data_IF_742927053305
#
_entry.id   IF_742927053305
#
_cell.length_a   1.000
_cell.length_b   1.000
_cell.length_c   1.000
_cell.angle_alpha   90.00
_cell.angle_beta   90.00
_cell.angle_gamma   90.00
#
_symmetry.space_group_name_H-M   'P 1'
#
loop_
_entity.id
_entity.type
_entity.pdbx_description
1 polymer ?
#
# COMPACT_ATOMS: atom_id res chain seq x y z
N UNK A 1 39.20 21.80 -63.25
CA UNK A 1 38.39 20.34 -62.89
C UNK A 1 37.57 20.96 -62.01
N UNK A 2 36.29 21.54 -61.80
CA UNK A 2 35.20 22.21 -62.83
C UNK A 2 34.35 21.13 -62.15
N UNK A 3 33.03 21.68 -62.69
CA UNK A 3 32.57 22.93 -61.99
C UNK A 3 31.22 22.87 -61.04
N UNK A 4 30.91 24.11 -60.22
CA UNK A 4 29.42 24.55 -60.07
C UNK A 4 28.60 24.58 -61.11
N UNK A 5 27.23 24.33 -60.83
CA UNK A 5 26.26 24.94 -61.60
C UNK A 5 25.03 25.00 -60.80
N UNK A 6 24.81 26.66 -60.65
CA UNK A 6 23.64 27.22 -60.13
C UNK A 6 22.81 28.20 -61.41
N UNK A 7 21.43 27.57 -61.72
CA UNK A 7 20.26 28.50 -62.14
C UNK A 7 18.99 28.18 -61.33
N UNK A 8 18.15 29.02 -60.80
CA UNK A 8 17.38 29.98 -61.20
C UNK A 8 16.16 29.81 -61.49
N UNK A 9 14.66 30.43 -60.85
CA UNK A 9 13.31 30.43 -61.33
C UNK A 9 13.02 31.20 -62.55
N UNK A 10 12.21 31.07 -62.82
CA UNK A 10 10.99 32.39 -62.82
C UNK A 10 9.70 32.10 -62.85
N UNK A 11 9.10 32.78 -61.99
CA UNK A 11 7.52 33.37 -62.29
C UNK A 11 6.43 32.88 -62.92
N UNK A 12 5.31 33.42 -62.53
CA UNK A 12 4.14 34.13 -63.29
C UNK A 12 2.66 33.20 -63.47
N UNK A 13 1.74 32.73 -62.68
CA UNK A 13 0.55 33.35 -63.47
C UNK A 13 -0.81 33.02 -62.39
N UNK A 14 -1.75 33.97 -62.10
CA UNK A 14 -2.93 33.62 -61.52
C UNK A 14 -3.55 34.85 -62.50
N UNK A 15 -5.10 34.94 -62.52
CA UNK A 15 -6.23 34.11 -61.97
C UNK A 15 -7.34 34.05 -62.98
N UNK A 16 -8.60 33.48 -62.93
CA UNK A 16 -10.02 33.89 -63.41
C UNK A 16 -11.28 33.27 -62.91
N UNK A 17 -12.54 33.89 -62.61
CA UNK A 17 -13.81 33.01 -63.10
C UNK A 17 -14.23 32.13 -62.22
N UNK A 18 -15.18 32.84 -61.19
CA UNK A 18 -16.54 34.02 -60.95
C UNK A 18 -17.56 33.07 -61.75
N UNK A 19 -18.74 32.17 -61.36
CA UNK A 19 -19.89 32.76 -60.94
C UNK A 19 -20.61 32.74 -60.13
N UNK A 20 -20.88 33.97 -59.70
CA UNK A 20 -22.69 34.13 -60.04
C UNK A 20 -23.67 33.20 -60.20
N UNK A 21 -24.55 33.01 -58.92
CA UNK A 21 -25.38 33.63 -58.34
C UNK A 21 -26.83 33.19 -58.65
N UNK A 22 -27.55 33.01 -57.46
CA UNK A 22 -28.99 33.24 -57.78
C UNK A 22 -29.68 33.32 -56.32
N UNK A 23 -29.94 34.23 -56.40
CA UNK A 23 -31.08 34.51 -55.18
C UNK A 23 -32.86 34.74 -55.78
N UNK A 24 -33.56 34.46 -55.15
CA UNK A 24 -34.66 34.14 -54.99
C UNK A 24 -36.06 34.42 -54.18
N UNK A 25 -36.24 35.49 -53.74
CA UNK A 25 -37.21 36.21 -52.95
C UNK A 25 -38.14 36.70 -53.71
N UNK A 26 -39.29 35.88 -53.56
CA UNK A 26 -40.76 36.83 -53.56
C UNK A 26 -42.03 35.28 -52.67
N UNK A 27 -42.23 36.09 -51.77
CA UNK A 27 -43.31 36.78 -51.51
C UNK A 27 -44.65 36.28 -51.80
N UNK A 28 -45.58 36.02 -50.25
CA UNK A 28 -47.10 36.34 -50.01
C UNK A 28 -47.41 35.82 -48.50
N UNK A 29 -47.59 37.22 -47.39
CA UNK A 29 -48.34 37.74 -46.99
C UNK A 29 -48.86 36.48 -45.58
N UNK A 30 -48.99 37.32 -44.38
CA UNK A 30 -49.43 36.94 -43.41
C UNK A 30 -50.73 36.62 -42.30
N UNK A 31 -51.54 35.67 -42.64
CA UNK A 31 -52.98 35.79 -42.01
C UNK A 31 -52.89 33.73 -41.87
N UNK A 32 -52.30 33.34 -41.14
CA UNK A 32 -52.82 32.07 -40.33
C UNK A 32 -52.29 31.41 -39.42
N UNK A 33 -51.97 32.44 -37.84
CA UNK A 33 -51.26 31.82 -37.19
C UNK A 33 -51.85 32.73 -35.78
N UNK A 34 -52.99 31.84 -35.55
CA UNK A 34 -53.57 32.05 -34.05
C UNK A 34 -54.33 30.90 -33.30
N UNK A 35 -54.78 29.91 -33.73
CA UNK A 35 -55.65 28.77 -33.41
C UNK A 35 -55.05 27.65 -33.05
N UNK A 36 -53.17 27.22 -33.44
CA UNK A 36 -52.90 25.80 -33.57
C UNK A 36 -51.71 25.97 -32.08
N UNK A 37 -52.08 26.82 -31.03
CA UNK A 37 -50.45 27.04 -30.46
C UNK A 37 -51.13 26.68 -28.58
N UNK A 38 -52.43 26.11 -28.47
CA UNK A 38 -52.59 25.53 -27.07
C UNK A 38 -52.92 24.43 -26.51
N UNK A 39 -52.90 23.41 -27.64
CA UNK A 39 -53.00 22.19 -27.57
C UNK A 39 -51.79 20.89 -27.71
N UNK A 40 -50.66 21.92 -28.30
CA UNK A 40 -49.39 21.12 -28.20
C UNK A 40 -48.03 21.26 -26.91
N UNK A 41 -48.71 22.60 -25.79
CA UNK A 41 -47.61 22.46 -25.14
C UNK A 41 -47.86 21.35 -23.93
N UNK A 42 -49.06 20.69 -23.91
CA UNK A 42 -49.16 19.60 -22.96
C UNK A 42 -48.74 17.84 -23.14
N UNK A 43 -48.72 17.78 -24.07
CA UNK A 43 -48.43 16.78 -25.24
C UNK A 43 -46.72 16.81 -24.90
N UNK A 44 -45.57 17.55 -25.05
CA UNK A 44 -44.48 17.83 -25.32
C UNK A 44 -43.93 17.54 -23.87
N UNK A 45 -44.48 18.38 -22.94
CA UNK A 45 -44.47 18.38 -21.47
C UNK A 45 -44.22 17.19 -21.07
N UNK A 46 -44.99 16.58 -20.88
CA UNK A 46 -45.49 15.27 -20.07
C UNK A 46 -44.45 14.36 -21.19
N UNK A 47 -44.02 13.97 -22.18
CA UNK A 47 -43.06 13.35 -22.97
C UNK A 47 -42.04 13.76 -22.62
N UNK A 48 -41.24 14.73 -22.29
CA UNK A 48 -40.08 16.06 -21.71
C UNK A 48 -39.67 15.11 -20.18
N UNK A 49 -40.77 15.02 -19.59
CA UNK A 49 -40.93 14.41 -18.28
C UNK A 49 -40.72 13.26 -17.86
N UNK A 50 -41.26 12.10 -18.93
CA UNK A 50 -41.23 11.03 -18.99
C UNK A 50 -40.22 10.49 -19.66
N UNK A 51 -39.28 10.84 -20.65
CA UNK A 51 -38.16 11.01 -20.63
C UNK A 51 -37.01 11.14 -19.57
N UNK A 52 -37.08 12.23 -18.86
CA UNK A 52 -36.43 12.79 -18.25
C UNK A 52 -36.32 11.95 -16.63
N UNK A 53 -37.19 11.03 -16.73
CA UNK A 53 -37.62 9.93 -15.59
C UNK A 53 -36.83 8.92 -16.07
N UNK A 54 -37.56 8.28 -17.25
CA UNK A 54 -36.50 6.99 -18.29
C UNK A 54 -34.95 7.15 -17.87
N UNK A 55 -34.46 8.27 -18.35
CA UNK A 55 -33.49 8.38 -18.39
C UNK A 55 -32.66 8.62 -17.16
N UNK A 56 -33.27 9.49 -15.96
CA UNK A 56 -33.06 9.10 -14.26
C UNK A 56 -32.67 7.52 -14.09
N UNK A 57 -34.17 7.09 -14.70
CA UNK A 57 -34.25 5.59 -13.87
C UNK A 57 -33.28 4.57 -14.55
N UNK A 58 -32.99 4.97 -16.34
CA UNK A 58 -31.89 4.24 -16.37
C UNK A 58 -30.64 4.23 -16.22
N UNK A 59 -30.15 5.63 -15.75
CA UNK A 59 -29.17 5.81 -14.98
C UNK A 59 -28.83 5.64 -13.54
N UNK A 60 -30.08 5.97 -12.71
CA UNK A 60 -29.99 4.77 -11.80
C UNK A 60 -29.90 3.78 -11.28
N UNK A 61 -30.66 2.88 -12.38
CA UNK A 61 -30.54 1.27 -12.90
C UNK A 61 -28.58 1.05 -12.91
N UNK A 62 -28.14 1.49 -13.58
CA UNK A 62 -27.08 1.05 -14.08
C UNK A 62 -25.88 1.91 -13.30
N UNK A 63 -26.22 2.67 -12.43
CA UNK A 63 -25.67 3.56 -11.40
C UNK A 63 -25.26 2.20 -10.04
N UNK A 64 -27.00 2.03 -9.70
CA UNK A 64 -27.14 0.57 -8.99
C UNK A 64 -25.81 -0.49 -9.38
N UNK A 65 -26.73 -1.27 -10.89
CA UNK A 65 -25.63 -2.39 -11.04
C UNK A 65 -24.24 -2.34 -11.34
N UNK A 66 -24.07 -0.71 -11.55
CA UNK A 66 -22.14 -1.04 -11.72
C UNK A 66 -21.85 -0.56 -9.55
N UNK A 67 -22.78 -0.22 -8.70
CA UNK A 67 -22.26 -0.24 -7.02
C UNK A 67 -22.16 -2.02 -6.65
N UNK A 68 -23.03 -2.30 -7.45
CA UNK A 68 -23.82 -3.88 -7.00
C UNK A 68 -22.33 -4.52 -8.11
N UNK A 69 -21.75 -4.41 -8.82
CA UNK A 69 -20.53 -4.97 -9.53
C UNK A 69 -19.52 -5.02 -8.96
N UNK A 70 -19.07 -3.46 -8.64
CA UNK A 70 -18.12 -2.96 -7.51
C UNK A 70 -17.90 -3.76 -6.15
N UNK A 71 -19.01 -3.63 -5.27
CA UNK A 71 -19.47 -4.25 -4.27
C UNK A 71 -18.85 -5.92 -4.31
N UNK A 72 -19.14 -6.93 -5.50
CA UNK A 72 -18.98 -7.86 -5.19
C UNK A 72 -18.04 -8.02 -5.87
N UNK A 73 -16.84 -6.81 -6.57
CA UNK A 73 -15.80 -7.52 -6.95
C UNK A 73 -14.36 -7.07 -5.99
N UNK A 74 -15.20 -6.28 -5.10
CA UNK A 74 -14.36 -5.55 -3.26
C UNK A 74 -14.95 -6.66 -2.41
N UNK A 75 -15.91 -7.05 -2.10
CA UNK A 75 -16.36 -7.66 -1.05
C UNK A 75 -16.61 -8.98 -1.52
N UNK A 76 -16.74 -9.89 -2.71
CA UNK A 76 -16.76 -11.47 -2.92
C UNK A 76 -15.67 -12.17 -4.23
N UNK A 77 -15.39 -11.17 -4.25
CA UNK A 77 -14.49 -12.08 -5.57
C UNK A 77 -13.18 -12.56 -5.34
N UNK A 78 -12.63 -12.00 -3.59
CA UNK A 78 -11.62 -12.06 -3.60
C UNK A 78 -12.10 -13.50 -2.41
N UNK A 79 -11.25 -14.40 -2.36
CA UNK A 79 -11.43 -15.66 -1.43
C UNK A 79 -10.74 -15.46 -0.25
N UNK A 80 -10.03 -14.71 0.38
CA UNK A 80 -10.18 -14.15 1.63
C UNK A 80 -11.12 -13.39 2.15
N UNK A 81 -12.03 -12.53 1.28
CA UNK A 81 -13.00 -12.30 1.83
C UNK A 81 -14.24 -12.95 2.71
N UNK A 82 -13.96 -14.19 2.75
CA UNK A 82 -14.76 -15.28 3.40
C UNK A 82 -14.21 -14.99 5.09
N UNK A 83 -13.23 -14.72 5.46
CA UNK A 83 -12.87 -13.68 6.61
C UNK A 83 -13.49 -12.66 7.30
N UNK A 84 -14.23 -11.56 6.43
CA UNK A 84 -14.74 -10.39 6.56
C UNK A 84 -16.12 -10.70 7.64
N UNK A 85 -17.19 -11.52 7.93
CA UNK A 85 -17.65 -11.71 8.98
C UNK A 85 -17.22 -11.93 9.87
N UNK A 86 -15.97 -12.18 10.14
CA UNK A 86 -15.06 -12.09 11.32
C UNK A 86 -15.18 -10.32 12.36
N UNK A 87 -15.41 -9.89 11.82
CA UNK A 87 -15.21 -8.55 11.68
C UNK A 87 -16.70 -8.28 12.83
N UNK A 88 -17.43 -8.26 12.31
CA UNK A 88 -18.87 -7.85 13.10
C UNK A 88 -18.79 -8.81 14.18
N UNK A 89 -18.61 -9.91 14.13
CA UNK A 89 -18.56 -11.61 14.93
C UNK A 89 -17.74 -11.31 16.12
N UNK A 90 -16.26 -10.30 15.80
CA UNK A 90 -15.40 -9.91 17.32
C UNK A 90 -16.08 -8.69 18.27
N UNK A 91 -16.92 -8.14 17.39
CA UNK A 91 -17.57 -6.50 17.90
C UNK A 91 -18.76 -7.10 18.40
N UNK A 92 -19.69 -7.85 17.88
CA UNK A 92 -20.68 -9.01 18.91
C UNK A 92 -20.11 -9.68 19.96
N UNK A 93 -18.89 -10.30 20.14
CA UNK A 93 -18.69 -11.26 20.85
C UNK A 93 -18.15 -9.84 22.41
N UNK A 94 -17.24 -9.07 21.87
CA UNK A 94 -16.99 -7.75 22.86
C UNK A 94 -18.37 -7.65 23.58
N UNK A 95 -19.29 -7.53 23.41
CA UNK A 95 -20.58 -7.15 24.33
C UNK A 95 -21.18 -7.95 24.91
N UNK A 96 -20.80 -9.23 24.06
CA UNK A 96 -21.67 -10.57 24.84
C UNK A 96 -21.12 -11.58 25.76
N UNK A 97 -19.60 -11.67 25.74
CA UNK A 97 -18.68 -12.58 26.68
C UNK A 97 -17.84 -12.02 27.75
N UNK A 98 -17.34 -10.64 26.91
CA UNK A 98 -16.18 -10.13 27.46
C UNK A 98 -15.15 -11.33 27.67
N UNK A 99 -14.64 -12.11 26.13
CA UNK A 99 -13.79 -13.18 26.37
C UNK A 99 -12.34 -11.94 25.99
N UNK A 100 -11.64 -11.36 26.28
CA UNK A 100 -10.62 -10.74 25.51
C UNK A 100 -10.05 -11.48 24.53
N UNK A 101 -9.22 -12.77 24.66
CA UNK A 101 -8.43 -13.45 23.98
C UNK A 101 -9.39 -13.89 22.75
N UNK A 102 -10.50 -14.10 22.70
CA UNK A 102 -11.82 -14.52 21.35
C UNK A 102 -11.75 -13.17 20.92
N UNK A 103 -12.43 -12.19 21.34
CA UNK A 103 -11.89 -10.82 20.56
C UNK A 103 -10.69 -10.65 20.10
N UNK A 104 -9.73 -10.57 20.29
CA UNK A 104 -8.63 -10.68 19.73
C UNK A 104 -8.40 -11.02 18.84
N UNK A 105 -8.83 -12.53 18.78
CA UNK A 105 -8.50 -13.92 17.80
C UNK A 105 -9.41 -13.46 16.47
N UNK A 106 -11.26 -13.28 16.69
CA UNK A 106 -11.64 -12.63 15.81
C UNK A 106 -11.18 -11.35 15.23
N UNK A 107 -10.83 -10.14 16.05
CA UNK A 107 -10.84 -9.11 15.43
C UNK A 107 -9.30 -8.98 14.08
N UNK A 108 -8.94 -9.90 14.61
CA UNK A 108 -7.33 -9.83 14.10
C UNK A 108 -7.79 -10.52 12.37
N UNK A 109 -8.66 -11.77 12.58
CA UNK A 109 -8.99 -12.50 11.39
C UNK A 109 -9.82 -11.78 10.44
N UNK A 110 -11.10 -10.68 11.10
CA UNK A 110 -11.56 -10.02 10.59
C UNK A 110 -10.81 -8.24 9.45
N UNK A 111 -9.86 -8.35 10.24
CA UNK A 111 -8.79 -6.86 9.27
C UNK A 111 -7.67 -7.45 8.33
N UNK A 112 -7.35 -8.99 8.75
CA UNK A 112 -6.99 -9.58 7.43
C UNK A 112 -7.62 -9.04 5.63
N UNK A 113 -8.94 -9.68 5.69
CA UNK A 113 -9.41 -9.26 4.22
C UNK A 113 -9.57 -7.83 4.00
N UNK A 114 -10.03 -6.99 5.29
CA UNK A 114 -10.02 -5.41 4.78
C UNK A 114 -8.18 -4.99 4.46
N UNK A 115 -7.35 -4.98 4.89
CA UNK A 115 -6.18 -4.91 5.22
C UNK A 115 -5.71 -4.80 3.60
N UNK A 116 -5.52 -6.53 2.68
CA UNK A 116 -5.99 -6.96 1.25
C UNK A 116 -6.93 -5.71 0.55
N UNK A 117 -8.19 -5.51 0.83
CA UNK A 117 -8.91 -4.56 0.08
C UNK A 117 -8.63 -3.26 0.59
N UNK A 118 -7.85 -3.37 1.33
CA UNK A 118 -7.06 -1.29 1.13
C UNK A 118 -6.06 -1.07 0.38
N UNK A 119 -5.47 -2.14 -0.42
CA UNK A 119 -4.02 -2.21 -0.70
C UNK A 119 -4.68 -2.36 -2.32
N UNK A 120 -5.77 -3.54 -2.36
CA UNK A 120 -6.35 -3.09 -3.91
C UNK A 120 -7.07 -2.22 -4.42
N UNK A 121 -7.53 -1.32 -3.10
CA UNK A 121 -8.42 0.49 -3.37
C UNK A 121 -7.41 1.11 -3.53
N UNK A 122 -6.21 1.20 -3.05
CA UNK A 122 -4.76 2.34 -3.05
C UNK A 122 -4.79 1.86 -4.65
N UNK A 123 -4.53 0.52 -5.26
CA UNK A 123 -3.49 0.23 -6.30
C UNK A 123 -4.54 0.82 -7.30
N UNK A 124 -5.83 0.87 -7.46
CA UNK A 124 -7.08 0.80 -8.08
C UNK A 124 -6.90 2.37 -8.39
N UNK A 125 -6.90 2.99 -7.24
CA UNK A 125 -6.63 4.39 -7.22
C UNK A 125 -4.67 5.27 -8.00
N UNK A 126 -3.90 4.42 -8.18
CA UNK A 126 -3.18 5.04 -8.14
C UNK A 126 -2.79 4.80 -10.07
N UNK A 127 -3.63 3.78 -10.44
CA UNK A 127 -3.53 3.87 -12.16
C UNK A 127 -4.14 5.42 -12.61
N UNK A 128 -4.98 6.18 -11.89
CA UNK A 128 -5.87 7.08 -12.13
C UNK A 128 -4.72 8.69 -11.49
N UNK A 129 -4.03 8.15 -11.01
CA UNK A 129 -3.02 9.85 -10.46
C UNK A 129 -2.18 10.04 -10.92
N UNK A 130 -1.59 8.49 -11.93
CA UNK A 130 0.45 9.29 -12.51
C UNK A 130 0.88 8.68 -11.66
N UNK A 131 2.40 8.56 -12.14
CA UNK A 131 3.31 8.23 -11.63
C UNK A 131 3.86 8.68 -9.78
N UNK A 132 3.76 9.83 -10.04
CA UNK A 132 4.15 10.49 -8.47
C UNK A 132 3.13 10.79 -7.91
N UNK A 133 1.82 10.79 -7.78
CA UNK A 133 1.02 10.96 -6.70
C UNK A 133 -0.07 9.23 -6.16
N UNK A 134 0.30 8.36 -7.33
CA UNK A 134 0.09 6.67 -7.14
C UNK A 134 1.38 6.41 -5.98
N UNK A 135 2.45 6.58 -6.40
CA UNK A 135 3.61 6.00 -5.62
C UNK A 135 3.44 6.50 -4.41
N UNK A 136 3.21 7.86 -4.11
CA UNK A 136 2.82 8.69 -2.42
C UNK A 136 1.52 7.85 -1.73
N UNK A 137 0.15 7.72 -2.66
CA UNK A 137 -0.02 6.61 -2.30
C UNK A 137 -0.19 5.49 -1.84
N UNK A 138 0.48 4.54 -2.54
CA UNK A 138 0.93 3.29 -2.38
C UNK A 138 1.53 3.35 -0.75
N UNK A 139 2.63 4.10 -0.82
CA UNK A 139 3.60 4.48 0.46
C UNK A 139 2.93 4.39 1.55
N UNK A 140 1.87 5.56 1.21
CA UNK A 140 0.95 6.01 2.48
C UNK A 140 -0.62 4.95 3.16
N UNK A 141 -0.71 4.48 1.75
CA UNK A 141 -1.98 4.11 1.90
C UNK A 141 -1.92 2.04 2.04
N UNK A 142 -0.97 1.67 1.46
CA UNK A 142 0.07 0.09 1.63
C UNK A 142 -0.14 -0.60 2.85
N UNK A 143 0.83 1.03 3.79
CA UNK A 143 1.03 0.11 4.62
C UNK A 143 0.00 0.96 5.85
N UNK A 144 -1.81 1.38 5.72
CA UNK A 144 -2.23 2.12 6.72
C UNK A 144 -2.84 1.15 7.59
N UNK A 145 -2.93 -0.18 6.92
CA UNK A 145 -3.36 -0.64 8.60
C UNK A 145 -2.58 -1.07 9.74
N UNK A 146 -1.18 -0.91 9.34
CA UNK A 146 -0.22 -0.98 10.54
C UNK A 146 0.02 0.45 11.10
N UNK A 147 -0.49 1.36 10.39
CA UNK A 147 -0.57 2.94 10.61
C UNK A 147 -1.85 3.27 11.43
N UNK A 148 -2.65 2.58 11.43
CA UNK A 148 -4.27 2.98 11.87
C UNK A 148 -4.28 2.00 13.27
N UNK A 149 -3.46 0.67 13.15
CA UNK A 149 -3.22 0.08 14.45
C UNK A 149 -2.35 1.20 15.28
N UNK A 150 -1.59 1.09 14.68
CA UNK A 150 -0.26 1.75 15.71
C UNK A 150 -1.26 3.21 16.18
N UNK A 151 -0.94 4.23 15.14
CA UNK A 151 -2.19 5.39 15.86
C UNK A 151 -3.31 4.90 16.94
N UNK A 152 -3.77 3.83 17.19
CA UNK A 152 -5.23 3.84 17.99
C UNK A 152 -4.29 3.49 19.33
N UNK A 153 -3.30 2.02 18.96
CA UNK A 153 -2.11 1.86 20.29
C UNK A 153 -1.26 3.51 20.71
N UNK A 154 -0.97 4.33 20.08
CA UNK A 154 -0.68 5.03 20.56
C UNK A 154 -1.29 6.34 21.14
N UNK A 155 -2.75 6.88 20.75
CA UNK A 155 -3.75 7.14 21.63
C UNK A 155 -3.80 6.63 22.82
N UNK A 156 -3.86 5.48 23.07
CA UNK A 156 -4.37 4.38 24.40
C UNK A 156 -2.79 4.40 25.12
N UNK A 157 -1.89 4.91 24.90
CA UNK A 157 -0.55 4.71 25.91
C UNK A 157 0.20 3.67 25.47
N UNK A 158 -0.16 2.95 24.66
CA UNK A 158 -0.08 1.49 24.40
C UNK A 158 1.82 1.78 23.73
N UNK A 159 2.69 2.34 23.71
CA UNK A 159 3.80 2.81 23.16
C UNK A 159 4.46 1.55 22.56
N UNK A 160 4.84 0.61 23.87
CA UNK A 160 5.48 -1.16 23.39
C UNK A 160 5.27 -1.75 22.75
N UNK A 161 3.34 -1.54 22.31
CA UNK A 161 2.98 -2.31 21.16
C UNK A 161 2.88 -1.99 19.84
N UNK A 162 2.92 -0.62 20.23
CA UNK A 162 2.98 0.15 18.76
C UNK A 162 4.69 -0.28 18.14
N UNK A 163 5.77 -0.17 19.34
CA UNK A 163 6.90 -0.71 18.70
C UNK A 163 7.48 -1.72 18.53
N UNK A 164 6.75 -2.66 19.10
CA UNK A 164 6.78 -4.19 19.09
C UNK A 164 5.92 -4.35 17.67
N UNK A 165 4.65 -3.84 17.19
CA UNK A 165 3.92 -4.67 16.13
C UNK A 165 4.76 -3.85 14.93
N UNK A 166 5.27 -2.47 14.71
CA UNK A 166 5.97 -2.16 13.56
C UNK A 166 7.66 -3.16 13.49
N UNK A 167 8.30 -2.98 14.71
CA UNK A 167 9.04 -4.00 14.22
C UNK A 167 8.89 -5.42 14.24
N UNK A 168 8.35 -6.24 14.61
CA UNK A 168 7.47 -7.28 14.03
C UNK A 168 7.01 -7.50 12.56
N UNK A 169 6.62 -6.36 12.20
CA UNK A 169 6.09 -6.36 10.40
C UNK A 169 7.21 -6.01 9.18
N UNK A 170 8.39 -5.24 10.04
CA UNK A 170 9.97 -5.47 9.21
C UNK A 170 10.47 -7.04 9.37
N UNK A 171 10.22 -7.58 10.51
CA UNK A 171 10.53 -8.74 10.65
C UNK A 171 9.79 -9.91 10.02
N UNK A 172 8.73 -9.71 10.06
CA UNK A 172 7.86 -10.80 9.13
C UNK A 172 8.27 -10.98 7.60
N UNK A 173 8.21 -9.34 6.89
CA UNK A 173 8.40 -9.07 5.57
C UNK A 173 9.72 -9.90 5.30
N UNK A 174 10.83 -9.08 6.26
CA UNK A 174 11.88 -9.31 5.56
C UNK A 174 12.35 -10.92 6.18
N UNK A 175 12.18 -11.68 6.76
CA UNK A 175 12.26 -13.45 7.26
C UNK A 175 11.09 -14.09 6.68
N UNK A 176 9.52 -13.91 7.37
CA UNK A 176 8.81 -14.85 6.61
C UNK A 176 8.26 -14.56 5.49
N UNK A 177 7.64 -13.52 4.66
CA UNK A 177 7.41 -13.06 3.33
C UNK A 177 8.72 -14.08 2.29
N UNK A 178 9.82 -13.19 2.41
CA UNK A 178 10.82 -13.34 1.71
C UNK A 178 11.44 -14.65 1.51
N UNK A 179 11.30 -15.58 2.66
CA UNK A 179 11.25 -16.83 2.96
C UNK A 179 10.58 -17.93 2.81
N UNK A 180 9.38 -17.10 2.35
CA UNK A 180 8.12 -18.14 2.15
C UNK A 180 7.97 -17.93 0.49
N UNK A 181 8.42 -16.73 -0.31
CA UNK A 181 8.25 -16.68 -0.93
C UNK A 181 9.41 -16.90 -2.21
N UNK A 182 10.85 -17.53 -1.58
CA UNK A 182 12.12 -18.06 -2.12
C UNK A 182 12.08 -19.67 -2.02
N UNK A 183 11.42 -20.06 -1.04
CA UNK A 183 10.88 -21.06 -0.79
C UNK A 183 10.07 -21.67 -1.34
N UNK A 184 8.97 -21.42 -2.00
CA UNK A 184 7.48 -21.57 -2.68
C UNK A 184 8.19 -21.21 -4.23
N UNK A 185 8.98 -20.35 -4.74
CA UNK A 185 8.66 -20.08 -6.50
C UNK A 185 10.47 -20.77 -6.46
N UNK A 186 11.11 -21.25 -5.88
CA UNK A 186 11.88 -22.14 -5.95
C UNK A 186 11.82 -23.42 -5.85
N UNK A 187 10.81 -23.87 -5.48
CA UNK A 187 10.27 -25.54 -5.42
C UNK A 187 9.43 -25.48 -6.98
N UNK A 188 8.89 -24.35 -7.34
CA UNK A 188 7.81 -24.24 -8.79
C UNK A 188 8.89 -24.04 -9.72
N UNK A 189 10.33 -23.36 -9.70
CA UNK A 189 11.04 -23.47 -9.92
C UNK A 189 12.56 -24.18 -9.92
N UNK A 190 12.11 -25.50 -8.90
CA UNK A 190 13.71 -26.09 -8.88
C UNK A 190 14.60 -26.34 -10.24
N UNK A 191 14.59 -26.41 -11.11
CA UNK A 191 14.84 -26.31 -12.32
C UNK A 191 16.30 -25.88 -12.22
N UNK A 192 16.07 -24.48 -12.04
CA UNK A 192 16.79 -22.85 -12.38
C UNK A 192 16.96 -22.07 -10.81
N UNK A 193 18.07 -21.34 -10.96
CA UNK A 193 17.81 -20.19 -9.47
C UNK A 193 16.84 -19.24 -10.11
N UNK A 194 16.36 -18.16 -9.74
CA UNK A 194 15.66 -16.92 -10.28
C UNK A 194 16.23 -15.84 -9.76
N UNK A 195 16.15 -14.85 -10.68
CA UNK A 195 17.10 -13.81 -10.85
C UNK A 195 16.24 -12.56 -10.82
N UNK A 196 16.95 -11.65 -9.90
CA UNK A 196 16.12 -10.06 -9.50
C UNK A 196 17.22 -8.74 -9.63
N UNK A 197 16.72 -8.07 -9.84
CA UNK A 197 18.04 -6.79 -9.87
C UNK A 197 18.35 -6.61 -8.72
N UNK A 198 20.13 -6.58 -8.45
CA UNK A 198 20.85 -6.47 -7.43
C UNK A 198 20.70 -4.84 -7.32
N UNK A 199 20.82 -4.16 -8.05
CA UNK A 199 21.06 -2.79 -7.84
C UNK A 199 19.59 -2.05 -7.06
N UNK A 200 18.45 -2.93 -7.15
CA UNK A 200 17.47 -2.32 -6.10
C UNK A 200 17.26 -2.98 -5.16
N UNK A 201 17.71 -4.08 -5.00
CA UNK A 201 17.95 -4.78 -3.43
C UNK A 201 19.34 -3.93 -2.91
N UNK A 202 20.16 -3.81 -3.32
CA UNK A 202 21.17 -3.21 -2.52
C UNK A 202 20.63 -1.47 -2.13
N UNK A 203 20.04 -0.78 -2.61
CA UNK A 203 19.44 0.67 -2.17
C UNK A 203 18.67 0.13 -1.08
N UNK A 204 17.45 -0.39 -1.14
CA UNK A 204 16.44 -0.85 -0.53
C UNK A 204 17.25 -1.59 1.05
N UNK A 205 18.48 -2.00 0.88
CA UNK A 205 19.33 -2.94 1.87
C UNK A 205 19.77 -1.23 2.94
N UNK A 206 20.24 -0.63 2.28
CA UNK A 206 21.11 0.38 2.34
C UNK A 206 20.38 1.15 3.18
N UNK A 207 18.86 1.66 2.83
CA UNK A 207 17.55 2.30 3.32
C UNK A 207 17.57 1.80 5.00
N UNK A 208 17.26 0.54 4.85
CA UNK A 208 16.94 -0.72 5.69
C UNK A 208 18.35 -0.23 7.01
N UNK A 209 19.48 -0.63 6.49
CA UNK A 209 20.13 -0.16 7.63
C UNK A 209 20.34 1.20 8.50
N UNK A 210 20.59 2.20 6.95
CA UNK A 210 20.17 3.55 7.91
C UNK A 210 19.09 3.50 8.68
N UNK A 211 17.88 2.72 8.38
CA UNK A 211 16.79 2.86 9.70
C UNK A 211 17.12 1.90 10.98
N UNK A 212 18.45 0.84 10.67
CA UNK A 212 18.47 0.36 12.09
C UNK A 212 19.99 1.37 12.42
N UNK A 213 20.33 2.42 12.10
CA UNK A 213 21.39 3.31 12.54
C UNK A 213 20.37 4.27 13.02
N UNK A 214 19.16 4.73 13.17
CA UNK A 214 18.34 5.36 14.05
C UNK A 214 17.59 4.54 15.05
N UNK A 215 17.19 4.35 14.68
CA UNK A 215 17.10 3.29 16.09
C UNK A 215 17.75 2.36 16.90
N UNK A 216 18.92 2.46 16.79
CA UNK A 216 19.94 1.70 17.28
C UNK A 216 21.33 2.63 18.41
N UNK A 217 20.78 4.10 18.31
CA UNK A 217 21.65 5.07 19.04
C UNK A 217 20.90 5.00 20.11
N UNK A 218 19.53 5.32 20.04
CA UNK A 218 18.68 5.72 21.30
C UNK A 218 18.42 4.35 22.32
N UNK A 219 18.51 3.05 21.45
CA UNK A 219 18.34 1.99 22.19
C UNK A 219 19.82 1.90 23.15
N UNK A 220 20.75 1.86 22.47
CA UNK A 220 22.32 1.73 22.84
C UNK A 220 22.55 2.74 24.46
N UNK A 221 21.95 4.28 24.55
CA UNK A 221 21.84 5.45 24.77
C UNK A 221 21.18 4.84 26.23
N UNK A 222 19.67 4.58 26.04
CA UNK A 222 19.09 4.07 27.20
C UNK A 222 19.87 2.72 28.28
N UNK A 223 20.48 1.59 27.45
CA UNK A 223 20.92 0.47 27.95
C UNK A 223 22.33 0.78 28.22
N UNK A 224 23.06 1.67 28.03
CA UNK A 224 24.79 2.23 28.39
C UNK A 224 24.22 3.45 29.94
N UNK A 225 22.92 4.04 29.90
CA UNK A 225 22.67 5.01 30.81
C UNK A 225 23.81 6.27 30.64
N UNK A 226 24.35 6.19 29.41
CA UNK A 226 25.19 7.27 28.96
C UNK A 226 24.57 8.16 28.45
N UNK A 227 23.40 9.08 28.99
CA UNK A 227 22.79 10.33 28.29
C UNK A 227 23.18 11.36 29.27
N UNK A 228 23.26 12.42 28.94
CA UNK A 228 23.55 13.91 29.13
C UNK A 228 21.98 13.69 30.50
N UNK A 229 21.15 14.11 29.78
CA UNK A 229 19.64 14.05 30.16
C UNK A 229 18.82 12.86 30.76
N UNK A 230 18.83 12.18 31.85
CA UNK A 230 18.41 11.08 32.03
C UNK A 230 16.62 11.04 31.25
N UNK A 231 16.15 10.41 30.35
CA UNK A 231 15.13 9.79 29.58
C UNK A 231 14.90 11.55 28.51
N UNK A 232 15.53 12.54 28.46
CA UNK A 232 15.09 13.36 27.67
C UNK A 232 16.02 13.39 27.09
N UNK A 233 17.44 13.40 26.85
CA UNK A 233 18.34 13.13 25.92
C UNK A 233 17.97 12.17 25.28
N UNK A 234 16.93 10.73 25.61
CA UNK A 234 16.84 9.64 24.66
C UNK A 234 15.59 9.99 23.58
N UNK A 235 14.36 10.63 24.13
CA UNK A 235 13.47 10.79 23.43
C UNK A 235 13.85 11.72 22.58
N UNK A 236 14.76 13.24 22.72
CA UNK A 236 15.29 14.39 21.62
C UNK A 236 15.64 13.87 20.32
N UNK A 237 16.80 12.77 20.92
CA UNK A 237 17.60 12.18 19.66
C UNK A 237 16.31 11.45 19.23
N UNK A 238 15.49 10.74 19.59
CA UNK A 238 14.84 9.66 19.15
C UNK A 238 13.67 10.60 17.69
N UNK A 239 13.13 11.62 18.51
CA UNK A 239 12.47 12.98 17.73
C UNK A 239 13.44 13.16 16.49
N UNK A 240 15.24 13.99 16.75
CA UNK A 240 15.94 14.42 15.83
C UNK A 240 16.03 13.36 14.77
N UNK A 241 16.57 11.84 14.69
CA UNK A 241 16.45 11.11 14.25
C UNK A 241 15.45 10.81 13.48
N UNK A 242 13.82 10.70 13.89
CA UNK A 242 13.07 10.73 13.27
C UNK A 242 12.66 11.69 11.79
N UNK A 243 12.64 12.88 12.34
CA UNK A 243 12.85 13.64 11.16
C UNK A 243 14.01 13.58 10.20
N UNK A 244 15.21 13.10 10.15
CA UNK A 244 16.17 12.97 9.57
C UNK A 244 15.95 11.53 8.71
N UNK A 245 15.20 10.62 9.45
CA UNK A 245 14.76 8.94 8.24
C UNK A 245 13.64 9.60 7.58
N UNK A 246 12.79 10.40 8.07
CA UNK A 246 11.60 10.86 6.97
C UNK A 246 11.65 11.92 6.00
N UNK A 247 13.21 12.76 6.02
CA UNK A 247 13.60 13.49 4.62
C UNK A 247 14.75 12.18 3.94
N UNK A 248 15.09 11.62 4.63
CA UNK A 248 15.46 10.91 3.48
C UNK A 248 14.69 9.64 3.06
N UNK A 249 13.70 9.41 3.59
CA UNK A 249 12.45 8.89 3.12
C UNK A 249 11.99 9.74 1.88
N UNK A 250 11.57 10.82 1.90
CA UNK A 250 11.09 11.72 0.91
C UNK A 250 11.76 11.79 -0.15
N UNK A 251 13.20 12.16 0.35
CA UNK A 251 14.22 11.66 -1.03
C UNK A 251 14.42 10.68 -1.71
N UNK A 252 14.50 9.69 -1.21
CA UNK A 252 14.25 8.03 -1.92
C UNK A 252 13.00 8.65 -2.72
N UNK A 253 11.73 8.81 -2.16
CA UNK A 253 10.64 9.09 -3.09
C UNK A 253 10.78 9.75 -4.51
N UNK A 254 11.14 10.72 -4.03
CA UNK A 254 11.94 11.59 -4.95
C UNK A 254 12.91 11.45 -6.28
N UNK A 255 13.70 10.57 -5.50
CA UNK A 255 14.56 9.97 -6.66
C UNK A 255 14.02 8.58 -7.60
N UNK A 256 13.11 8.03 -6.64
CA UNK A 256 12.61 6.83 -7.39
C UNK A 256 11.79 7.43 -8.27
N UNK A 257 11.28 8.27 -7.81
CA UNK A 257 9.60 9.41 -8.98
C UNK A 257 10.49 9.71 -10.16
N UNK A 258 11.39 10.27 -9.82
CA UNK A 258 12.32 11.00 -10.72
C UNK A 258 13.29 10.14 -11.98
N UNK A 259 14.08 9.15 -11.11
CA UNK A 259 14.88 8.54 -11.70
C UNK A 259 14.25 7.31 -12.93
N UNK A 260 13.02 6.32 -12.17
CA UNK A 260 12.12 5.98 -13.21
C UNK A 260 11.61 6.44 -14.14
N UNK A 261 11.45 7.68 -14.00
CA UNK A 261 10.88 8.34 -15.54
C UNK A 261 11.75 8.11 -16.65
N UNK A 262 12.94 8.21 -16.64
CA UNK A 262 13.99 7.66 -17.54
C UNK A 262 13.90 6.62 -18.03
N UNK A 263 12.99 5.49 -17.42
CA UNK A 263 13.43 4.04 -17.96
C UNK A 263 12.03 3.68 -17.94
N UNK A 264 10.84 4.37 -18.24
CA UNK A 264 9.63 4.23 -19.05
C UNK A 264 9.62 5.19 -20.04
N UNK A 265 10.84 5.42 -20.93
CA UNK A 265 10.21 5.31 -22.31
C UNK A 265 9.03 3.97 -23.07
N UNK A 266 7.68 4.45 -23.60
CA UNK A 266 7.56 2.81 -23.90
C UNK A 266 8.45 2.74 -24.83
N UNK A 267 8.50 1.26 -24.80
CA UNK A 267 9.18 0.04 -25.58
C UNK A 267 8.09 0.32 -27.65
N UNK A 268 8.74 1.48 -27.99
CA UNK A 268 9.12 1.60 -29.61
C UNK A 268 9.74 2.21 -30.11
N UNK A 269 11.04 1.67 -30.57
CA UNK A 269 11.19 0.92 -31.67
C UNK A 269 12.86 0.37 -31.47
N UNK A 270 12.56 -1.32 -31.72
CA UNK A 270 13.41 -1.58 -32.54
C UNK A 270 13.21 -3.48 -32.26
N UNK A 271 13.07 -4.06 -34.19
CA UNK A 271 11.74 -5.08 -34.82
C UNK A 271 12.84 -6.36 -33.86
N UNK A 272 11.99 -6.95 -33.45
CA UNK A 272 12.28 -8.46 -33.63
C UNK A 272 10.87 -9.82 -32.62
N UNK A 273 10.40 -10.13 -33.17
CA UNK A 273 9.35 -11.13 -33.19
C UNK A 273 9.82 -12.46 -32.54
N UNK A 274 9.43 -12.46 -31.40
CA UNK A 274 9.02 -13.65 -30.56
C UNK A 274 7.67 -13.58 -29.76
N UNK A 275 6.76 -14.34 -30.01
CA UNK A 275 5.71 -15.13 -29.40
C UNK A 275 5.00 -14.24 -28.50
N UNK A 276 3.72 -14.40 -28.61
CA UNK A 276 2.58 -14.28 -27.87
C UNK A 276 2.31 -14.97 -26.43
N UNK A 277 2.92 -14.58 -25.49
CA UNK A 277 2.61 -14.62 -24.14
C UNK A 277 1.60 -13.48 -23.65
N UNK A 278 0.83 -13.65 -22.71
CA UNK A 278 -0.70 -12.78 -22.46
C UNK A 278 -0.18 -11.60 -21.32
N UNK A 279 0.28 -11.08 -21.98
CA UNK A 279 0.64 -9.70 -20.65
C UNK A 279 -0.99 -8.86 -20.85
N UNK A 280 -1.86 -9.56 -19.94
CA UNK A 280 -2.63 -8.33 -19.97
C UNK A 280 -2.40 -7.18 -18.76
N UNK A 281 -2.25 -5.70 -19.82
CA UNK A 281 -2.33 -4.61 -19.68
C UNK A 281 -3.21 -4.11 -18.38
N UNK A 282 -2.72 -4.39 -17.40
CA UNK A 282 -3.72 -4.36 -15.94
C UNK A 282 -4.56 -2.87 -16.15
N UNK A 283 -5.77 -3.08 -16.45
CA UNK A 283 -6.58 -2.15 -16.76
C UNK A 283 -6.95 -1.67 -15.10
N UNK A 284 -7.85 -1.12 -14.93
CA UNK A 284 -8.36 -0.28 -13.85
C UNK A 284 -9.82 -1.17 -13.94
N UNK A 285 -10.20 -1.82 -12.61
CA UNK A 285 -11.62 -2.53 -12.86
C UNK A 285 -12.18 -1.91 -12.30
N UNK A 286 -11.70 -0.80 -11.67
CA UNK A 286 -13.09 0.13 -10.75
C UNK A 286 -12.94 1.99 -10.86
N UNK A 287 -13.34 2.39 -11.28
CA UNK A 287 -13.93 3.95 -11.07
C UNK A 287 -12.73 4.79 -10.70
N UNK A 288 -12.28 6.14 -10.35
CA UNK A 288 -11.74 6.69 -9.68
C UNK A 288 -12.65 7.14 -8.73
N UNK A 289 -14.00 7.60 -8.45
CA UNK A 289 -14.64 7.66 -7.54
C UNK A 289 -14.67 6.54 -6.72
N UNK A 290 -15.08 5.25 -7.53
CA UNK A 290 -15.49 3.99 -6.68
C UNK A 290 -14.14 3.69 -5.63
N UNK A 291 -13.10 4.06 -5.98
CA UNK A 291 -11.65 3.46 -5.60
C UNK A 291 -11.72 4.76 -4.23
N UNK A 292 -11.96 5.75 -4.66
CA UNK A 292 -12.22 6.79 -2.91
C UNK A 292 -12.99 6.06 -2.09
N UNK A 293 -14.49 5.97 -2.85
CA UNK A 293 -15.04 5.64 -1.90
C UNK A 293 -15.44 3.92 -1.23
N UNK A 294 -14.42 2.84 -1.87
CA UNK A 294 -14.32 1.67 -1.03
C UNK A 294 -12.66 2.07 -0.47
N UNK A 295 -12.21 2.90 -0.44
CA UNK A 295 -10.59 2.92 0.35
C UNK A 295 -11.32 3.99 1.72
N UNK A 296 -12.24 4.95 1.56
CA UNK A 296 -12.56 5.54 2.53
C UNK A 296 -13.79 4.53 3.55
N UNK A 297 -14.47 3.84 3.22
CA UNK A 297 -15.05 2.83 3.64
C UNK A 297 -14.18 1.70 4.42
N UNK A 298 -13.50 1.07 3.43
CA UNK A 298 -12.23 0.25 4.28
C UNK A 298 -11.25 0.83 5.02
N UNK A 299 -10.89 2.05 4.92
CA UNK A 299 -10.16 2.83 5.82
C UNK A 299 -10.64 3.12 7.59
N UNK A 300 -12.40 3.13 7.45
CA UNK A 300 -12.94 3.86 8.66
C UNK A 300 -13.29 2.01 9.28
N UNK A 301 -13.62 0.93 8.66
CA UNK A 301 -13.81 -0.16 8.87
C UNK A 301 -12.54 -0.66 9.62
N UNK A 302 -11.78 -0.70 9.13
CA UNK A 302 -9.87 -0.89 9.65
C UNK A 302 -9.84 -0.29 11.07
N UNK A 303 -10.37 0.87 10.78
CA UNK A 303 -10.06 2.03 12.17
C UNK A 303 -11.03 1.18 13.41
N UNK A 304 -12.17 1.23 13.06
CA UNK A 304 -13.10 0.50 13.70
C UNK A 304 -12.50 -0.80 14.82
N UNK A 305 -12.45 -1.90 13.52
CA UNK A 305 -11.68 -3.32 14.24
C UNK A 305 -10.72 -2.79 15.02
N UNK A 306 -9.40 -1.85 14.28
CA UNK A 306 -8.18 -1.75 15.06
C UNK A 306 -8.16 -1.21 16.61
N UNK A 307 -9.38 -1.00 16.99
CA UNK A 307 -9.67 -0.28 18.19
C UNK A 307 -10.12 -1.84 18.93
N UNK A 308 -11.16 -2.67 18.92
CA UNK A 308 -11.40 -4.22 19.68
C UNK A 308 -9.98 -4.35 19.51
N UNK A 309 -9.00 -4.82 18.22
CA UNK A 309 -7.78 -5.70 18.44
C UNK A 309 -7.02 -5.02 19.55
N UNK A 310 -6.96 -3.76 19.70
CA UNK A 310 -5.97 -3.34 20.07
C UNK A 310 -6.46 -3.13 21.97
N UNK A 311 -7.78 -3.44 22.54
CA UNK A 311 -8.03 -3.07 23.63
C UNK A 311 -8.26 -4.35 24.13
N UNK A 312 -8.42 -5.63 23.36
CA UNK A 312 -8.01 -6.69 23.76
C UNK A 312 -6.67 -7.17 23.64
N UNK A 313 -5.83 -6.57 23.87
CA UNK A 313 -4.31 -7.33 23.32
C UNK A 313 -3.70 -7.67 24.74
N UNK A 314 -4.05 -7.22 25.77
CA UNK A 314 -3.60 -7.11 27.28
C UNK A 314 -4.56 -8.45 27.69
N UNK A 315 -5.75 -8.52 27.61
CA UNK A 315 -6.66 -9.86 27.57
C UNK A 315 -6.42 -11.39 26.97
N UNK A 316 -5.51 -11.12 25.78
CA UNK A 316 -5.24 -12.12 24.81
C UNK A 316 -4.42 -12.62 25.62
N UNK A 317 -3.53 -11.58 26.16
CA UNK A 317 -1.79 -11.84 26.92
C UNK A 317 -2.28 -12.79 28.23
N UNK A 318 -3.14 -12.68 28.93
CA UNK A 318 -3.53 -13.54 29.72
C UNK A 318 -4.32 -14.37 29.22
N UNK A 319 -5.04 -14.47 28.54
CA UNK A 319 -6.06 -15.71 28.57
C UNK A 319 -5.10 -16.59 27.68
N UNK A 320 -4.09 -16.34 26.99
CA UNK A 320 -3.15 -17.20 26.28
C UNK A 320 -2.39 -17.69 26.94
N UNK A 321 -1.56 -16.94 27.95
CA UNK A 321 -0.26 -17.15 28.97
C UNK A 321 0.93 -16.79 28.21
N UNK A 322 0.57 -16.01 27.26
CA UNK A 322 1.63 -15.40 26.28
C UNK A 322 2.31 -13.69 26.54
N UNK A 323 3.58 -13.10 26.39
CA UNK A 323 3.54 -12.05 26.53
C UNK A 323 2.80 -11.39 25.33
N UNK A 324 2.87 -10.20 25.95
CA UNK A 324 1.87 -9.00 24.94
C UNK A 324 3.17 -8.41 24.16
N UNK A 325 4.59 -8.86 24.21
CA UNK A 325 6.23 -8.72 22.78
C UNK A 325 5.65 -9.73 21.90
N UNK A 326 5.51 -11.31 22.30
CA UNK A 326 5.35 -12.25 21.53
C UNK A 326 3.76 -11.65 20.79
N UNK A 327 2.54 -11.17 21.14
CA UNK A 327 1.63 -11.07 20.77
C UNK A 327 1.71 -9.87 19.78
N UNK A 328 2.77 -8.70 19.82
CA UNK A 328 2.58 -7.80 19.36
C UNK A 328 3.94 -7.90 18.00
N UNK A 329 4.89 -8.81 17.93
CA UNK A 329 5.94 -8.81 17.30
C UNK A 329 5.95 -10.02 16.37
N UNK A 330 4.80 -11.12 16.66
CA UNK A 330 4.68 -12.48 15.60
C UNK A 330 3.71 -12.50 15.35
N UNK A 331 2.32 -12.56 16.55
CA UNK A 331 1.04 -12.81 15.67
C UNK A 331 0.53 -11.59 15.43
N UNK A 332 0.18 -10.69 15.68
CA UNK A 332 -0.17 -8.95 14.98
C UNK A 332 0.42 -8.91 13.37
N UNK A 333 1.84 -8.88 13.09
CA UNK A 333 2.28 -8.38 11.94
C UNK A 333 2.04 -9.58 10.69
N UNK A 334 2.32 -11.22 11.44
CA UNK A 334 1.50 -12.16 10.39
C UNK A 334 0.03 -12.27 9.64
N UNK A 335 -0.73 -11.25 10.11
CA UNK A 335 -1.68 -11.37 9.92
C UNK A 335 -2.16 -9.73 8.97
N UNK A 336 -1.62 -8.26 9.89
CA UNK A 336 -1.69 -7.39 9.41
C UNK A 336 -1.02 -7.29 7.98
N UNK A 337 0.12 -7.92 7.40
CA UNK A 337 0.94 -8.11 6.54
C UNK A 337 0.28 -9.57 5.34
N UNK A 338 -0.41 -10.06 5.89
CA UNK A 338 -0.84 -11.18 5.52
C UNK A 338 -1.41 -10.83 3.54
N UNK A 339 -1.69 -10.20 3.60
CA UNK A 339 -2.21 -9.72 1.83
C UNK A 339 -0.75 -9.75 1.32
N UNK A 340 0.19 -9.21 1.86
CA UNK A 340 1.27 -8.84 0.70
C UNK A 340 1.90 -10.12 1.04
N UNK A 341 2.05 -10.99 2.11
CA UNK A 341 2.88 -12.49 2.27
C UNK A 341 2.04 -12.98 1.17
N UNK A 342 0.52 -13.00 1.25
CA UNK A 342 0.22 -13.81 -0.08
C UNK A 342 0.27 -13.68 -1.82
N UNK A 343 0.80 -12.48 -2.05
CA UNK A 343 0.71 -11.22 -3.17
C UNK A 343 2.31 -11.61 -3.77
N UNK A 344 3.40 -11.50 -2.49
CA UNK A 344 4.73 -12.06 -2.73
C UNK A 344 5.39 -13.45 -3.31
N UNK A 345 4.25 -14.07 -2.49
CA UNK A 345 4.09 -15.64 -2.83
C UNK A 345 4.24 -16.17 -3.77
N UNK A 346 2.75 -15.63 -4.81
CA UNK A 346 1.99 -15.49 -6.25
C UNK A 346 3.14 -15.20 -6.88
N UNK A 347 3.78 -13.94 -6.84
CA UNK A 347 4.68 -13.39 -7.77
C UNK A 347 5.67 -14.18 -7.73
N UNK A 348 6.35 -14.14 -6.81
CA UNK A 348 7.55 -15.32 -6.78
C UNK A 348 7.22 -17.11 -7.81
N UNK A 349 6.37 -17.45 -7.44
CA UNK A 349 5.76 -18.60 -8.03
C UNK A 349 5.32 -18.44 -9.69
N UNK A 350 5.21 -17.14 -10.26
CA UNK A 350 5.17 -16.23 -11.16
C UNK A 350 6.38 -15.89 -12.03
N UNK A 351 7.57 -16.36 -11.22
CA UNK A 351 8.85 -16.18 -11.50
C UNK A 351 9.14 -14.61 -11.77
N UNK A 352 8.75 -13.73 -11.02
CA UNK A 352 8.41 -12.03 -10.71
C UNK A 352 9.30 -11.53 -9.92
N UNK A 353 10.38 -12.01 -9.32
CA UNK A 353 11.39 -11.66 -8.12
C UNK A 353 11.08 -10.37 -8.00
N UNK A 354 11.71 -9.32 -8.40
CA UNK A 354 11.67 -7.86 -8.60
C UNK A 354 10.41 -7.32 -8.12
N UNK A 355 9.22 -7.67 -8.20
CA UNK A 355 7.82 -7.69 -7.47
C UNK A 355 7.75 -8.09 -6.44
N UNK A 356 8.19 -9.23 -6.03
CA UNK A 356 8.22 -10.39 -4.77
C UNK A 356 9.29 -9.22 -3.79
N UNK A 357 10.40 -8.64 -4.23
CA UNK A 357 11.26 -7.92 -3.29
C UNK A 357 10.88 -6.76 -3.02
N UNK A 358 10.54 -6.21 -4.15
CA UNK A 358 9.51 -4.45 -4.26
C UNK A 358 8.56 -4.83 -2.93
N UNK A 359 7.54 -5.83 -2.67
CA UNK A 359 6.86 -5.87 -1.57
C UNK A 359 7.34 -6.28 -0.65
N UNK A 360 7.92 -7.19 -0.08
CA UNK A 360 8.63 -7.27 0.82
C UNK A 360 9.64 -6.05 1.90
N UNK A 361 10.45 -5.98 0.78
CA UNK A 361 11.43 -4.77 1.15
C UNK A 361 11.16 -3.92 0.83
N UNK A 362 10.32 -3.60 0.05
CA UNK A 362 9.97 -1.98 -0.20
C UNK A 362 8.97 -1.94 0.75
N UNK A 363 8.11 -2.76 1.49
CA UNK A 363 7.42 -2.72 2.68
C UNK A 363 7.90 -2.33 3.94
N UNK A 364 8.79 -3.36 4.12
CA UNK A 364 9.93 -3.13 4.99
C UNK A 364 10.49 -1.54 5.49
N UNK A 365 11.02 -1.40 4.37
CA UNK A 365 11.75 0.02 4.12
C UNK A 365 11.04 1.04 4.11
N UNK A 366 9.66 1.21 3.68
CA UNK A 366 8.46 2.19 4.60
C UNK A 366 8.06 2.28 5.85
N UNK A 367 7.70 1.05 6.25
CA UNK A 367 7.73 0.80 8.05
C UNK A 367 8.66 1.51 8.18
N UNK A 368 10.21 1.04 8.17
CA UNK A 368 11.13 1.46 8.87
C UNK A 368 11.52 3.20 8.92
N UNK A 369 11.59 3.45 7.37
CA UNK A 369 11.92 4.87 7.13
C UNK A 369 10.75 5.85 7.23
N UNK A 370 9.81 5.37 7.08
CA UNK A 370 8.26 6.41 7.39
C UNK A 370 7.91 6.15 8.51
N UNK A 371 6.83 5.07 8.70
CA UNK A 371 5.74 4.72 9.48
C UNK A 371 5.90 4.94 11.22
N UNK A 372 7.61 4.52 11.74
CA UNK A 372 8.21 4.46 12.82
C UNK A 372 8.37 6.29 12.90
N UNK A 373 9.17 6.58 12.12
CA UNK A 373 9.14 8.01 12.59
C UNK A 373 7.81 8.56 12.40
N UNK A 374 7.16 8.31 11.53
CA UNK A 374 5.86 9.11 11.56
C UNK A 374 5.00 8.19 12.84
N UNK A 375 5.12 8.12 13.77
CA UNK A 375 4.81 7.64 14.76
C UNK A 375 5.06 8.65 16.20
N UNK A 376 6.53 8.34 15.98
CA UNK A 376 7.22 9.37 16.70
C UNK A 376 6.52 11.10 16.72
N UNK A 377 6.58 11.10 15.39
CA UNK A 377 6.09 12.84 15.22
C UNK A 377 4.67 12.83 15.80
N UNK A 378 3.61 11.86 15.42
CA UNK A 378 2.33 12.13 15.98
C UNK A 378 2.04 11.74 17.50
N UNK A 379 3.47 10.93 17.84
CA UNK A 379 3.38 11.20 19.63
C UNK A 379 3.68 12.18 20.06
N UNK A 380 4.74 13.19 19.45
CA UNK A 380 4.87 14.39 19.80
C UNK A 380 3.75 15.56 19.81
N UNK A 381 2.93 14.99 18.80
CA UNK A 381 1.68 16.20 18.87
C UNK A 381 0.51 15.72 19.73
N UNK A 382 0.59 14.47 20.14
CA UNK A 382 -0.32 14.13 21.15
C UNK A 382 0.15 13.72 22.54
N UNK A 383 1.51 14.67 22.38
CA UNK A 383 2.10 14.56 24.01
C UNK A 383 2.30 13.20 24.48
N UNK A 384 2.67 12.24 23.95
CA UNK A 384 2.98 11.32 23.90
C UNK A 384 4.18 10.69 23.99
N UNK A 385 5.09 10.44 25.03
CA UNK A 385 6.48 10.19 24.72
C UNK A 385 7.16 8.82 24.01
N UNK A 386 6.39 8.67 22.73
CA UNK A 386 6.82 7.62 21.51
C UNK A 386 8.22 8.24 21.25
N UNK A 387 8.89 7.19 21.10
CA UNK A 387 10.70 7.25 21.18
C UNK A 387 11.06 5.79 19.85
N UNK A 388 12.08 6.12 19.88
CA UNK A 388 13.09 4.55 18.91
C UNK A 388 13.45 4.16 19.46
N UNK A 389 12.95 3.89 20.58
CA UNK A 389 13.95 3.06 21.87
C UNK A 389 13.16 1.50 21.77
N UNK A 390 13.61 0.58 21.11
CA UNK A 390 12.95 -0.92 20.81
C UNK A 390 13.58 -1.74 22.38
N UNK A 391 14.28 -1.01 23.04
CA UNK A 391 15.22 -1.96 24.07
C UNK A 391 16.44 -2.69 23.14
N UNK A 392 17.49 -3.17 23.49
CA UNK A 392 18.34 -3.61 23.30
C UNK A 392 18.32 -5.38 22.53
N UNK A 393 17.02 -5.96 23.02
CA UNK A 393 17.18 -7.02 22.68
C UNK A 393 16.31 -7.57 21.02
N UNK A 394 15.26 -6.65 20.92
CA UNK A 394 14.65 -5.95 19.75
C UNK A 394 15.32 -5.49 18.48
N UNK A 395 16.45 -4.42 19.08
CA UNK A 395 17.09 -3.64 18.04
C UNK A 395 18.21 -4.82 17.65
N UNK A 396 18.81 -5.56 18.66
CA UNK A 396 19.85 -6.64 18.10
C UNK A 396 19.11 -7.60 16.81
N UNK A 397 17.95 -7.89 17.41
CA UNK A 397 17.46 -9.00 16.29
C UNK A 397 16.92 -8.08 15.01
N UNK A 398 16.66 -7.09 14.70
CA UNK A 398 16.17 -6.17 14.20
C UNK A 398 17.83 -5.89 12.65
N UNK A 399 18.42 -5.44 13.78
CA UNK A 399 19.99 -5.77 13.21
C UNK A 399 20.85 -6.77 12.46
N UNK A 400 20.32 -7.96 13.03
CA UNK A 400 20.72 -9.31 12.55
C UNK A 400 20.24 -9.44 11.45
N UNK A 401 18.63 -9.02 11.60
CA UNK A 401 17.87 -9.76 10.37
C UNK A 401 18.33 -9.00 9.55
N UNK A 402 18.78 -7.66 9.86
CA UNK A 402 19.16 -6.69 8.33
C UNK A 402 20.13 -7.53 7.45
N UNK A 403 20.76 -7.65 8.40
CA UNK A 403 22.18 -8.07 7.67
C UNK A 403 21.91 -9.32 6.99
N UNK A 404 21.58 -9.98 7.54
CA UNK A 404 21.29 -11.81 7.00
C UNK A 404 20.70 -11.94 5.51
N UNK A 405 19.52 -10.59 5.74
CA UNK A 405 18.88 -10.55 4.35
C UNK A 405 19.69 -9.65 3.47
N UNK A 406 21.10 -8.82 3.97
CA UNK A 406 21.30 -8.53 2.79
C UNK A 406 22.29 -9.05 2.26
N UNK A 407 22.91 -9.69 3.09
CA UNK A 407 23.64 -10.72 2.75
C UNK A 407 23.39 -11.86 1.77
N UNK A 408 22.09 -12.57 2.02
CA UNK A 408 21.53 -13.12 1.35
C UNK A 408 21.05 -12.64 -0.05
N UNK A 409 20.58 -11.79 -0.25
CA UNK A 409 20.36 -11.04 -1.34
C UNK A 409 21.82 -10.31 -2.14
N UNK A 410 22.64 -10.34 -1.72
CA UNK A 410 23.92 -9.98 -2.44
C UNK A 410 24.35 -10.57 -3.91
N UNK A 411 23.64 -11.89 -3.90
CA UNK A 411 24.16 -12.48 -5.45
C UNK A 411 23.18 -12.39 -6.14
N UNK A 412 22.43 -11.35 -5.97
CA UNK A 412 20.97 -11.67 -7.06
C UNK A 412 20.22 -12.10 -7.39
N UNK A 413 19.88 -13.65 -7.06
CA UNK A 413 19.92 -15.36 -6.88
C UNK A 413 19.08 -15.40 -5.90
N UNK A 414 17.72 -16.18 -6.31
CA UNK A 414 16.84 -16.71 -4.91
C UNK A 414 16.61 -18.27 -5.43
N UNK A 415 16.94 -18.79 -4.81
CA UNK A 415 16.30 -19.99 -4.60
C UNK A 415 15.70 -21.17 -3.44
N UNK A 416 15.16 -22.60 -3.58
CA UNK A 416 14.36 -22.70 -2.14
C UNK A 416 15.07 -23.11 -1.08
N UNK A 417 16.51 -23.06 -1.01
CA UNK A 417 17.20 -23.07 0.17
C UNK A 417 17.50 -21.71 0.79
N UNK A 418 17.27 -20.92 0.18
CA UNK A 418 17.89 -19.58 0.67
C UNK A 418 16.10 -19.04 1.60
N UNK A 419 15.53 -19.29 0.69
CA UNK A 419 13.98 -19.71 0.93
C UNK A 419 13.89 -20.10 2.74
N UNK A 420 14.08 -21.65 2.58
CA UNK A 420 13.83 -22.12 3.85
C UNK A 420 14.88 -21.87 4.90
N UNK A 421 16.28 -21.29 4.60
CA UNK A 421 17.25 -20.45 5.93
C UNK A 421 16.62 -19.20 6.43
N UNK A 422 15.94 -18.44 5.58
CA UNK A 422 14.92 -17.55 6.00
C UNK A 422 14.03 -17.84 6.74
N UNK A 423 13.21 -18.86 6.53
CA UNK A 423 12.16 -19.43 7.27
C UNK A 423 12.13 -20.25 8.76
N UNK A 424 13.68 -20.36 8.73
CA UNK A 424 14.54 -20.77 9.95
C UNK A 424 14.56 -19.94 10.78
N UNK A 425 15.73 -18.72 10.22
CA UNK A 425 15.90 -17.68 10.97
C UNK A 425 14.40 -17.45 11.69
N UNK A 426 13.18 -16.89 10.80
CA UNK A 426 11.83 -16.14 11.27
C UNK A 426 11.69 -17.26 12.62
N UNK A 427 11.39 -18.81 12.55
CA UNK A 427 11.19 -19.40 13.08
C UNK A 427 12.14 -19.26 14.95
N UNK A 428 13.43 -19.18 14.50
CA UNK A 428 14.32 -18.95 15.59
C UNK A 428 14.29 -17.56 16.45
N UNK A 429 13.75 -16.64 15.92
CA UNK A 429 13.71 -15.23 16.14
C UNK A 429 11.99 -14.92 17.06
N UNK A 430 11.65 -15.94 16.53
CA UNK A 430 9.65 -16.22 16.99
C UNK A 430 9.63 -16.83 18.26
N UNK A 431 10.70 -18.18 17.79
CA UNK A 431 11.33 -18.94 19.31
C UNK A 431 11.77 -17.67 20.47
N UNK A 432 12.35 -16.97 20.36
CA UNK A 432 13.71 -15.89 21.01
C UNK A 432 12.45 -14.89 21.81
N UNK A 433 11.58 -14.25 20.94
CA UNK A 433 10.73 -13.97 21.54
C UNK A 433 9.56 -14.39 22.66
N UNK A 434 9.29 -15.35 22.09
CA UNK A 434 8.00 -16.71 22.53
C UNK A 434 8.41 -16.65 24.29
N UNK A 435 10.17 -16.62 24.42
CA UNK A 435 10.77 -16.77 25.72
C UNK A 435 11.25 -14.96 26.43
N UNK A 436 10.82 -14.43 25.52
CA UNK A 436 11.03 -12.86 26.00
C UNK A 436 9.94 -12.52 26.68
N UNK A 437 10.46 -11.28 27.81
CA UNK A 437 9.36 -10.41 28.25
C UNK A 437 10.36 -9.07 28.74
N UNK A 438 9.69 -8.01 28.49
CA UNK A 438 10.19 -6.88 28.56
C UNK A 438 10.54 -6.66 30.16
N UNK A 439 11.70 -5.92 30.22
CA UNK A 439 11.85 -5.69 32.04
C UNK A 439 10.82 -4.86 32.70
N UNK A 440 10.19 -5.25 33.04
CA UNK A 440 9.39 -4.30 34.16
C UNK A 440 10.13 -3.27 34.37
N UNK A 441 9.62 -1.90 34.22
CA UNK A 441 9.61 -0.95 34.78
C UNK A 441 9.23 -0.65 36.09
N UNK A 442 9.93 -1.42 36.94
CA UNK A 442 9.85 -1.43 38.69
C UNK A 442 11.27 -0.57 38.85
N UNK A 443 10.20 0.53 39.73
CA UNK A 443 10.91 1.55 40.46
C UNK A 443 11.16 0.74 41.63
N UNK A 444 12.12 0.08 41.72
CA UNK A 444 12.72 -0.39 42.55
C UNK A 444 13.94 0.75 42.81
#
# INVERSE_FOLDING_TARGET
>A
MGPLELQMEPLEKIPDLINEGEIHLNSSSPAANATRKVYASGAERSRFNSLAEVTKSCDLKWVRSRMLMSSYLVLIKAKINVLLPFGPLAIMLHYLTGKHGWVFFFSLLGIIPLAERLGYATEQLAFYTGPTVGGLLNATFGNATEMIISIYALKNGMIRVVQQSLLGSILSNMLLVLGCAFFTGGIVHYKKDQVFNKAAAVVNSGLLLMAVMGLMFPAVLHFTRSEIQYGKSELSLSRYSSCVMLVAYASYLVFQLKSRHNAYSPIDEEEGQIEEDSDEEEASEITYWEAICWLSILTAWVSVLSGYLVDAIQGASESMNMSVAFISVILLPIVGNAAEHASAIMFAMKDKLDITLGVAIGSSTQISMFVIPFCVVIGWIFGKPMDLNFQLFETATLFITVLVVAFMLQEGTANYFKGLMLILCYLIVAASFFVHIDPTTSND
#
